data_IF_583770907429
#
_entry.id   IF_583770907429
#
_cell.length_a   1.000
_cell.length_b   1.000
_cell.length_c   1.000
_cell.angle_alpha   90.00
_cell.angle_beta   90.00
_cell.angle_gamma   90.00
#
_symmetry.space_group_name_H-M   'P 1'
#
loop_
_entity.id
_entity.type
_entity.pdbx_description
1 polymer ?
#
# COMPACT_ATOMS: atom_id res chain seq x y z
N UNK A 1 3.97 -7.88 10.95
CA UNK A 1 2.49 -7.17 10.56
C UNK A 1 2.60 -5.79 10.23
N UNK A 2 3.13 -4.74 10.13
CA UNK A 2 3.15 -3.39 9.11
C UNK A 2 3.87 -3.69 7.83
N UNK A 3 4.12 -4.92 7.88
CA UNK A 3 4.96 -4.91 6.41
C UNK A 3 3.98 -5.68 5.34
N UNK A 4 3.60 -6.63 6.13
CA UNK A 4 2.35 -7.75 5.58
C UNK A 4 0.95 -7.16 4.80
N UNK A 5 1.25 -6.17 4.32
CA UNK A 5 0.14 -5.13 3.29
C UNK A 5 0.25 -5.74 1.48
N UNK A 6 -0.74 -5.99 0.78
CA UNK A 6 -0.73 -6.69 -0.65
C UNK A 6 0.42 -5.71 -1.04
N UNK A 7 0.08 -4.04 -0.43
CA UNK A 7 1.25 -3.30 -1.69
C UNK A 7 2.19 -3.24 -1.36
N UNK A 8 2.59 -3.77 -0.32
CA UNK A 8 4.16 -3.37 0.57
C UNK A 8 4.98 -5.02 0.30
N UNK A 9 4.12 -6.12 0.60
CA UNK A 9 4.36 -7.67 0.15
C UNK A 9 4.97 -8.05 -1.01
N UNK A 10 4.03 -7.38 -2.05
CA UNK A 10 4.08 -7.53 -3.62
C UNK A 10 5.23 -6.54 -4.49
N UNK A 11 5.61 -5.45 -3.31
CA UNK A 11 6.77 -4.78 -4.63
C UNK A 11 6.15 -3.91 -4.66
N UNK A 12 4.89 -3.06 -4.53
CA UNK A 12 4.15 -1.80 -5.29
C UNK A 12 4.29 -1.05 -4.75
N UNK A 13 5.18 -0.86 -4.01
CA UNK A 13 5.78 0.26 -3.01
C UNK A 13 6.92 0.36 -2.58
N UNK A 14 8.17 0.67 -2.66
CA UNK A 14 9.42 1.02 -1.91
C UNK A 14 9.42 1.25 -0.52
N UNK A 15 9.63 0.39 0.10
CA UNK A 15 10.21 0.37 1.29
C UNK A 15 11.25 1.26 2.04
N UNK A 16 11.10 2.43 2.71
CA UNK A 16 12.14 3.24 3.39
C UNK A 16 12.25 2.96 5.09
N UNK A 17 13.36 2.03 5.23
CA UNK A 17 13.51 1.91 6.57
C UNK A 17 13.96 2.65 7.39
N UNK A 18 13.71 2.95 8.55
CA UNK A 18 15.00 3.93 9.96
C UNK A 18 14.08 5.88 9.75
N UNK A 19 13.08 5.58 9.12
CA UNK A 19 12.59 6.93 9.14
C UNK A 19 12.43 7.28 10.56
N UNK A 20 12.88 8.30 11.28
CA UNK A 20 13.05 8.85 12.72
C UNK A 20 12.21 9.61 12.67
N UNK A 21 12.43 10.45 11.46
CA UNK A 21 12.07 12.09 12.00
C UNK A 21 11.79 12.32 10.48
N UNK A 22 11.45 13.43 9.56
CA UNK A 22 11.38 14.12 8.53
C UNK A 22 12.31 13.37 7.58
N UNK A 23 11.91 12.95 6.57
CA UNK A 23 13.07 13.08 5.39
C UNK A 23 13.01 13.50 3.83
N UNK A 24 14.01 13.96 3.45
CA UNK A 24 13.88 14.56 2.19
C UNK A 24 14.27 13.41 0.95
N UNK A 25 13.35 13.31 -0.16
CA UNK A 25 13.17 12.70 -1.43
C UNK A 25 12.98 14.00 -2.10
N UNK A 26 15.11 13.86 -2.76
CA UNK A 26 15.22 14.92 -3.34
C UNK A 26 15.03 14.60 -5.09
N UNK A 27 14.39 15.58 -5.68
CA UNK A 27 13.92 15.74 -7.00
C UNK A 27 14.61 16.44 -7.90
N UNK A 28 15.77 15.69 -8.60
CA UNK A 28 16.23 16.27 -9.86
C UNK A 28 15.38 16.55 -11.22
N UNK A 29 15.44 17.99 -11.38
CA UNK A 29 15.29 17.94 -12.86
C UNK A 29 15.89 19.06 -13.74
N UNK A 30 16.15 18.52 -14.82
CA UNK A 30 17.09 19.14 -16.16
C UNK A 30 16.25 19.87 -17.29
N UNK A 31 16.41 20.86 -17.86
CA UNK A 31 15.87 20.86 -18.90
C UNK A 31 16.40 20.68 -20.35
N UNK A 32 16.26 20.85 -21.56
CA UNK A 32 17.27 20.25 -22.30
C UNK A 32 18.52 20.63 -22.90
N UNK A 33 19.57 19.39 -22.60
CA UNK A 33 20.65 19.46 -22.06
C UNK A 33 21.83 19.57 -23.40
N UNK A 34 21.23 19.41 -25.03
CA UNK A 34 21.58 19.29 -26.11
C UNK A 34 21.01 20.69 -26.68
N UNK A 35 22.24 21.29 -27.02
CA UNK A 35 22.08 23.00 -27.68
C UNK A 35 23.11 22.68 -29.21
N UNK A 36 23.15 23.18 -30.09
CA UNK A 36 23.68 23.57 -31.43
C UNK A 36 25.40 24.02 -31.00
N UNK A 37 26.32 23.61 -31.33
CA UNK A 37 27.58 23.61 -31.33
C UNK A 37 28.06 25.25 -31.66
N UNK A 38 28.73 25.66 -30.38
CA UNK A 38 29.14 27.28 -30.80
C UNK A 38 30.51 27.00 -30.20
N UNK A 39 30.80 27.96 -30.92
CA UNK A 39 32.76 28.05 -30.20
C UNK A 39 33.45 28.83 -28.93
N UNK A 40 31.91 28.97 -28.23
CA UNK A 40 32.05 29.39 -26.36
C UNK A 40 31.34 28.66 -25.51
N UNK A 41 31.49 28.80 -24.47
CA UNK A 41 31.03 27.82 -23.72
C UNK A 41 29.77 28.60 -23.32
N UNK A 42 28.72 28.33 -23.28
CA UNK A 42 27.49 28.46 -22.98
C UNK A 42 26.11 27.79 -22.51
N UNK A 43 26.41 27.42 -21.36
CA UNK A 43 25.44 26.94 -20.53
C UNK A 43 23.87 26.54 -21.38
N UNK A 44 23.97 24.92 -21.29
CA UNK A 44 22.89 24.92 -22.42
C UNK A 44 21.43 24.40 -21.62
N UNK A 45 21.79 24.34 -20.32
CA UNK A 45 20.82 24.03 -19.07
C UNK A 45 20.95 24.41 -17.51
N UNK A 46 20.40 23.95 -16.89
CA UNK A 46 20.59 24.49 -15.46
C UNK A 46 19.97 22.72 -14.84
N UNK A 47 20.34 22.64 -13.41
CA UNK A 47 19.96 21.49 -12.45
C UNK A 47 19.46 22.25 -11.74
N UNK A 48 17.79 21.61 -11.48
CA UNK A 48 17.15 22.26 -10.83
C UNK A 48 16.83 21.17 -9.62
N UNK A 49 17.09 21.57 -7.96
CA UNK A 49 16.86 20.38 -7.42
C UNK A 49 15.72 20.91 -6.26
N UNK A 50 14.62 19.75 -6.37
CA UNK A 50 13.14 20.26 -5.60
C UNK A 50 13.17 19.06 -4.31
N UNK A 51 12.43 19.22 -3.47
CA UNK A 51 12.63 18.18 -2.17
C UNK A 51 10.71 18.16 -1.99
N UNK A 52 10.78 16.79 -1.95
CA UNK A 52 9.44 16.26 -1.42
C UNK A 52 10.21 15.90 0.63
N UNK A 53 9.14 15.92 1.26
CA UNK A 53 9.41 15.95 2.60
C UNK A 53 8.60 14.40 3.39
N UNK A 54 8.94 13.42 3.57
CA UNK A 54 8.60 12.43 4.33
C UNK A 54 8.43 12.30 5.94
N UNK A 55 7.41 12.96 6.04
CA UNK A 55 7.31 13.03 7.49
C UNK A 55 6.27 12.23 8.42
N UNK A 56 7.13 10.69 8.84
CA UNK A 56 6.45 10.16 9.68
C UNK A 56 5.58 10.16 10.49
N UNK A 57 4.35 10.07 10.93
CA UNK A 57 3.67 9.99 12.04
C UNK A 57 3.37 8.69 12.70
N UNK A 58 3.38 9.00 14.62
CA UNK A 58 3.55 7.94 15.63
C UNK A 58 1.92 7.23 15.54
N UNK A 59 2.28 6.00 15.48
CA UNK A 59 0.76 5.21 15.60
C UNK A 59 1.10 3.67 17.28
N UNK A 60 -0.23 4.35 17.72
CA UNK A 60 -0.15 3.08 18.73
C UNK A 60 -1.72 1.90 18.94
N UNK A 61 -1.19 1.17 18.85
CA UNK A 61 -2.13 0.10 19.47
C UNK A 61 -2.64 -0.51 20.39
N UNK A 62 -3.49 -0.25 21.21
CA UNK A 62 -3.52 -0.48 22.63
C UNK A 62 -5.01 -1.22 23.06
N UNK A 63 -4.91 -2.58 23.15
CA UNK A 63 -5.87 -3.50 23.23
C UNK A 63 -5.73 -4.36 24.54
N UNK A 64 -7.01 -3.72 25.58
CA UNK A 64 -7.05 -4.82 26.70
C UNK A 64 -8.24 -5.65 26.33
N UNK A 65 -8.13 -6.86 26.81
CA UNK A 65 -8.87 -8.22 27.31
C UNK A 65 -9.02 -8.71 28.28
N UNK A 66 -10.43 -9.10 28.46
CA UNK A 66 -10.56 -9.96 29.88
C UNK A 66 -10.39 -11.24 29.21
N UNK A 67 -9.79 -12.05 30.28
CA UNK A 67 -9.50 -13.72 30.30
C UNK A 67 -10.53 -14.65 30.38
N UNK A 68 -11.72 -14.16 30.95
CA UNK A 68 -12.79 -15.04 31.83
C UNK A 68 -13.81 -15.22 30.41
N UNK A 69 -13.69 -14.36 29.57
CA UNK A 69 -14.62 -14.92 28.51
C UNK A 69 -14.08 -15.97 27.75
N UNK A 70 -12.94 -15.94 26.89
CA UNK A 70 -11.64 -16.81 26.32
C UNK A 70 -11.56 -18.38 26.92
N UNK A 71 -12.00 -18.06 28.68
CA UNK A 71 -11.51 -19.56 29.10
C UNK A 71 -12.59 -20.56 28.65
N UNK A 72 -13.69 -20.60 28.34
CA UNK A 72 -14.66 -21.65 27.96
C UNK A 72 -14.18 -22.11 26.48
N UNK A 73 -13.82 -21.23 25.62
CA UNK A 73 -13.97 -21.44 24.13
C UNK A 73 -12.09 -21.93 23.61
N UNK A 74 -11.48 -21.19 25.02
CA UNK A 74 -9.85 -21.71 23.94
C UNK A 74 -9.46 -22.58 25.45
N UNK A 75 -9.51 -23.94 25.12
CA UNK A 75 -8.75 -24.55 25.87
C UNK A 75 -8.74 -24.52 27.43
N UNK A 76 -9.97 -24.86 27.73
CA UNK A 76 -10.31 -24.75 28.88
C UNK A 76 -9.45 -26.14 30.09
N UNK A 77 -8.61 -26.86 29.49
CA UNK A 77 -7.54 -27.58 30.07
C UNK A 77 -5.90 -26.60 30.30
N UNK A 78 -5.74 -26.27 29.77
CA UNK A 78 -4.65 -25.41 30.15
C UNK A 78 -4.85 -23.92 30.34
N UNK A 79 -6.08 -23.36 30.41
CA UNK A 79 -5.73 -22.32 31.31
C UNK A 79 -6.96 -22.03 32.56
N UNK A 80 -6.59 -22.27 33.81
CA UNK A 80 -6.94 -21.85 35.07
C UNK A 80 -7.87 -21.37 35.64
N UNK A 81 -8.36 -21.27 36.35
CA UNK A 81 -9.52 -20.30 36.59
C UNK A 81 -9.05 -19.45 37.59
N UNK A 82 -7.48 -19.56 38.23
CA UNK A 82 -6.86 -18.16 38.94
C UNK A 82 -6.79 -16.76 38.11
N UNK A 83 -6.97 -15.71 38.44
CA UNK A 83 -6.29 -14.89 37.86
C UNK A 83 -4.38 -14.46 37.75
N UNK A 84 -4.23 -15.32 38.93
CA UNK A 84 -2.36 -15.58 38.34
C UNK A 84 -1.94 -16.92 37.18
N UNK A 85 -2.72 -17.67 36.78
CA UNK A 85 -2.93 -18.56 35.97
C UNK A 85 -1.52 -17.65 34.56
N UNK A 86 -0.46 -18.76 34.05
CA UNK A 86 0.25 -17.80 32.85
C UNK A 86 -0.63 -18.06 31.78
N UNK A 87 -0.45 -16.84 31.10
CA UNK A 87 -1.12 -16.98 29.61
C UNK A 87 -0.61 -18.48 28.74
N UNK A 88 -1.28 -18.86 28.42
CA UNK A 88 -1.05 -20.15 27.31
C UNK A 88 -0.18 -19.45 26.14
N UNK A 89 1.07 -20.09 25.69
CA UNK A 89 2.07 -19.39 24.68
C UNK A 89 1.16 -19.47 23.13
N UNK A 90 0.11 -20.19 23.12
CA UNK A 90 -0.73 -19.85 21.75
C UNK A 90 -1.66 -18.86 21.77
N UNK A 91 -2.06 -18.88 22.61
CA UNK A 91 -3.02 -17.74 23.41
C UNK A 91 -2.59 -16.41 22.86
N UNK A 92 -1.32 -16.05 23.20
CA UNK A 92 -0.53 -15.15 23.53
C UNK A 92 -0.31 -14.93 21.41
N UNK A 93 0.22 -16.05 20.81
CA UNK A 93 0.67 -16.02 19.45
C UNK A 93 -0.96 -15.70 19.03
N UNK A 94 -1.84 -16.18 19.56
CA UNK A 94 -2.97 -16.14 18.27
C UNK A 94 -3.80 -14.18 18.53
N UNK A 95 -3.32 -13.73 19.69
CA UNK A 95 -3.82 -12.08 19.76
C UNK A 95 -2.97 -11.55 18.97
N UNK A 96 -2.13 -11.65 18.91
CA UNK A 96 -0.75 -11.03 18.17
C UNK A 96 -0.91 -10.46 16.66
N UNK A 97 -1.34 -12.42 16.20
CA UNK A 97 -1.70 -12.85 14.92
C UNK A 97 -2.93 -11.65 14.59
N UNK A 98 -3.68 -11.80 15.41
CA UNK A 98 -5.13 -11.10 14.95
C UNK A 98 -5.27 -9.45 14.86
N UNK A 99 -4.21 -9.03 15.66
CA UNK A 99 -3.92 -7.69 16.07
C UNK A 99 -2.64 -7.39 14.43
N UNK A 100 -1.94 -8.08 14.18
CA UNK A 100 -1.12 -8.08 13.26
C UNK A 100 -1.86 -7.81 12.20
N UNK A 101 -2.65 -8.87 11.33
CA UNK A 101 -3.50 -8.61 10.48
C UNK A 101 -4.69 -7.45 10.22
N UNK A 102 -5.01 -6.82 11.89
CA UNK A 102 -5.60 -6.21 11.62
C UNK A 102 -5.43 -4.48 10.84
N UNK A 103 -3.99 -4.22 12.05
CA UNK A 103 -2.94 -3.52 11.87
C UNK A 103 -2.16 -3.18 9.96
N UNK A 104 -2.27 -4.10 9.87
CA UNK A 104 -1.39 -5.06 8.12
C UNK A 104 -3.40 -4.21 7.35
N UNK A 105 -4.43 -4.47 7.71
CA UNK A 105 -5.40 -3.91 6.79
C UNK A 105 -5.24 -2.66 6.77
N UNK A 106 -4.95 -1.51 8.15
CA UNK A 106 -5.52 -0.81 7.97
C UNK A 106 -4.73 0.48 7.69
N UNK A 107 -3.13 -0.24 8.01
CA UNK A 107 -1.84 0.40 6.89
C UNK A 107 -1.75 0.59 5.52
N UNK A 108 -2.67 -0.51 4.81
CA UNK A 108 -2.89 -0.76 3.47
C UNK A 108 -3.83 -0.01 2.70
N UNK A 109 -4.99 0.22 3.98
CA UNK A 109 -6.18 0.79 3.41
C UNK A 109 -5.30 2.62 3.45
N UNK A 110 -4.47 3.14 4.39
CA UNK A 110 -4.02 3.83 4.57
C UNK A 110 -3.11 5.02 3.65
N UNK A 111 -2.17 3.67 2.80
CA UNK A 111 -1.08 3.79 2.11
C UNK A 111 -1.94 4.63 1.27
N UNK A 112 -3.26 4.29 0.66
CA UNK A 112 -3.87 4.78 -0.62
C UNK A 112 -4.83 5.92 -0.31
N UNK A 113 -5.77 5.69 1.03
CA UNK A 113 -7.13 6.57 1.54
C UNK A 113 -7.08 6.94 2.02
N UNK A 114 -6.19 6.86 3.33
CA UNK A 114 -5.50 7.44 4.23
C UNK A 114 -5.84 9.08 4.33
N UNK A 115 -6.20 9.90 5.52
CA UNK A 115 -6.54 11.70 5.78
C UNK A 115 -6.03 11.84 7.06
N UNK A 116 -5.35 12.53 7.10
CA UNK A 116 -4.58 12.82 8.50
C UNK A 116 -5.42 13.45 9.26
N UNK A 117 -6.46 14.08 8.86
CA UNK A 117 -7.25 14.48 10.07
C UNK A 117 -8.53 13.35 10.25
N UNK A 118 -7.89 12.54 10.32
CA UNK A 118 -8.77 11.27 10.88
C UNK A 118 -8.00 10.24 12.02
N UNK A 119 -8.69 10.15 12.76
CA UNK A 119 -7.46 9.37 14.33
C UNK A 119 -7.03 8.14 13.69
N UNK A 120 -5.81 7.65 13.68
CA UNK A 120 -5.43 6.03 13.18
C UNK A 120 -4.81 6.47 11.78
N UNK A 121 -5.08 7.33 11.11
CA UNK A 121 -4.22 8.01 9.76
C UNK A 121 -3.41 8.70 9.63
N UNK A 122 -3.23 8.62 8.12
CA UNK A 122 -2.06 9.69 7.46
C UNK A 122 -2.37 9.87 6.15
N UNK A 123 -2.28 11.41 5.74
CA UNK A 123 -1.91 11.11 3.83
C UNK A 123 -1.85 10.04 3.20
N UNK A 124 -2.85 9.41 2.58
CA UNK A 124 -2.29 8.40 1.49
C UNK A 124 -2.28 8.90 0.35
N UNK A 125 -1.42 8.11 -0.81
CA UNK A 125 -1.19 8.46 -1.94
C UNK A 125 -2.47 9.17 -3.09
N UNK A 126 -3.75 8.76 -2.76
CA UNK A 126 -4.48 9.26 -3.77
C UNK A 126 -4.67 10.76 -2.81
N UNK A 127 -5.11 10.91 -1.83
CA UNK A 127 -5.17 12.38 -1.05
C UNK A 127 -4.03 13.28 -1.70
N UNK A 128 -2.53 12.64 -1.19
CA UNK A 128 -1.43 13.70 -1.80
C UNK A 128 -1.55 13.78 -3.45
N UNK A 129 -1.99 12.96 -4.61
CA UNK A 129 -2.42 13.11 -5.44
C UNK A 129 -2.87 14.25 -5.71
N UNK A 130 -4.24 14.08 -5.32
CA UNK A 130 -5.61 14.94 -5.40
C UNK A 130 -5.15 16.24 -5.43
N UNK A 131 -4.56 16.58 -4.28
CA UNK A 131 -3.57 17.89 -3.87
C UNK A 131 -2.99 18.25 -4.51
N UNK A 132 -2.10 17.65 -5.50
CA UNK A 132 -0.94 17.85 -5.94
C UNK A 132 -0.95 18.27 -7.37
N UNK A 133 -1.00 19.47 -8.00
CA UNK A 133 -1.33 20.37 -9.51
C UNK A 133 -0.48 19.17 -10.54
N UNK A 134 0.79 18.76 -10.24
CA UNK A 134 1.80 18.14 -11.17
C UNK A 134 1.40 16.79 -11.46
N UNK A 135 0.24 16.41 -10.77
CA UNK A 135 -0.11 14.71 -11.35
C UNK A 135 -1.10 14.87 -12.37
N UNK A 136 -1.41 13.59 -13.16
CA UNK A 136 -1.85 13.75 -14.28
C UNK A 136 -3.49 13.48 -14.23
N UNK A 137 -3.93 14.05 -13.74
CA UNK A 137 -5.83 13.98 -12.59
C UNK A 137 -6.53 13.34 -14.33
N UNK A 138 -6.89 12.11 -14.14
CA UNK A 138 -7.96 11.68 -15.35
C UNK A 138 -9.70 11.66 -14.63
N UNK A 139 -10.46 12.05 -15.20
CA UNK A 139 -11.64 12.03 -14.97
C UNK A 139 -12.66 10.94 -15.74
N UNK A 140 -13.34 10.33 -14.94
CA UNK A 140 -13.65 8.97 -15.84
C UNK A 140 -15.31 8.70 -14.81
N UNK A 141 -15.50 7.61 -15.18
CA UNK A 141 -17.28 7.07 -14.85
C UNK A 141 -17.23 6.15 -14.10
N UNK A 142 -18.37 5.49 -13.23
CA UNK A 142 -18.38 4.31 -12.29
C UNK A 142 -17.64 2.84 -13.66
N UNK A 143 -16.70 2.17 -13.16
CA UNK A 143 -15.85 1.20 -13.66
C UNK A 143 -16.69 -0.41 -13.45
N UNK A 144 -17.35 -0.37 -14.70
CA UNK A 144 -18.14 -1.49 -15.24
C UNK A 144 -17.47 -2.37 -16.32
N UNK A 145 -18.23 -3.87 -16.38
CA UNK A 145 -17.69 -4.73 -17.07
C UNK A 145 -17.62 -4.44 -18.34
N UNK A 146 -18.22 -3.92 -19.10
CA UNK A 146 -18.77 -3.28 -20.19
C UNK A 146 -17.78 -2.09 -20.27
N UNK A 147 -17.07 -1.42 -19.78
CA UNK A 147 -16.51 -0.04 -19.84
C UNK A 147 -15.51 0.11 -19.60
N UNK A 148 -14.58 -0.99 -18.19
CA UNK A 148 -13.84 -1.13 -18.02
C UNK A 148 -12.43 -0.75 -19.11
N UNK A 149 -12.41 -1.41 -20.25
CA UNK A 149 -10.93 -1.52 -21.00
C UNK A 149 -10.82 0.05 -21.24
N UNK A 150 -12.10 0.66 -21.87
CA UNK A 150 -12.21 2.38 -22.33
C UNK A 150 -11.65 3.04 -21.57
N UNK A 151 -12.29 2.67 -20.01
CA UNK A 151 -11.42 3.51 -18.86
C UNK A 151 -10.15 3.17 -18.49
N UNK A 152 -9.62 1.55 -18.78
CA UNK A 152 -8.20 2.01 -18.38
C UNK A 152 -7.30 2.29 -19.65
N UNK A 153 -7.88 2.41 -20.87
CA UNK A 153 -6.89 2.83 -22.09
C UNK A 153 -7.19 4.60 -21.47
N UNK A 154 -7.74 5.36 -20.88
CA UNK A 154 -7.72 6.48 -20.88
C UNK A 154 -7.02 6.94 -20.11
N UNK A 155 -6.52 5.92 -18.76
CA UNK A 155 -5.35 5.84 -18.30
C UNK A 155 -4.00 5.72 -18.30
N UNK A 156 -3.95 4.75 -19.34
CA UNK A 156 -2.89 4.02 -20.34
C UNK A 156 -2.35 5.34 -21.61
N UNK A 157 -3.48 5.62 -22.21
CA UNK A 157 -3.03 7.45 -22.69
C UNK A 157 -2.78 8.52 -22.06
N UNK A 158 -2.88 8.74 -21.07
CA UNK A 158 -2.66 9.57 -20.10
C UNK A 158 -0.87 9.28 -19.64
N UNK A 159 -0.21 8.23 -19.49
CA UNK A 159 0.73 8.00 -19.11
C UNK A 159 2.12 8.34 -20.08
N UNK A 160 2.79 9.70 -19.37
CA UNK A 160 3.94 10.15 -20.00
C UNK A 160 4.40 9.43 -21.23
N UNK A 161 5.17 9.71 -22.23
CA UNK A 161 5.44 8.77 -23.74
C UNK A 161 6.56 8.28 -22.73
N UNK A 162 7.88 9.05 -21.51
CA UNK A 162 9.13 8.82 -21.31
C UNK A 162 8.72 7.49 -20.26
N UNK A 163 7.58 7.16 -19.80
CA UNK A 163 7.65 6.10 -18.88
C UNK A 163 6.97 5.24 -19.21
N UNK A 164 6.16 4.95 -20.17
CA UNK A 164 5.45 3.71 -20.96
C UNK A 164 6.66 3.08 -21.36
N UNK A 165 6.70 1.54 -21.14
CA UNK A 165 7.39 0.51 -20.85
C UNK A 165 8.58 0.35 -20.27
N UNK A 166 8.52 1.28 -18.91
CA UNK A 166 9.89 1.05 -17.72
C UNK A 166 9.16 -0.19 -17.04
N UNK A 167 10.19 -0.68 -16.76
CA UNK A 167 9.98 -2.19 -16.27
C UNK A 167 9.77 -2.16 -14.76
N UNK A 168 9.20 -0.91 -14.10
CA UNK A 168 8.63 -0.97 -12.88
C UNK A 168 7.51 -0.26 -12.41
N UNK A 169 6.90 0.26 -14.13
CA UNK A 169 5.65 1.12 -14.48
C UNK A 169 4.31 -0.26 -13.96
N UNK A 170 3.76 0.15 -12.92
CA UNK A 170 2.30 -0.36 -12.67
C UNK A 170 1.17 0.34 -13.29
N UNK A 171 0.34 -0.65 -12.78
CA UNK A 171 -1.44 -0.05 -13.05
C UNK A 171 -2.03 -0.53 -11.85
N UNK A 172 -2.21 0.05 -10.85
CA UNK A 172 -2.90 0.00 -9.19
C UNK A 172 -4.31 0.30 -9.67
N UNK A 173 -5.06 -1.08 -9.55
CA UNK A 173 -6.42 -0.93 -9.63
C UNK A 173 -6.96 -0.85 -8.49
N UNK A 174 -7.91 -0.72 -7.85
CA UNK A 174 -8.94 -1.24 -6.86
C UNK A 174 -9.32 -3.07 -7.35
N UNK A 175 -9.88 -3.25 -6.53
CA UNK A 175 -10.37 -4.64 -6.61
C UNK A 175 -11.41 -4.90 -7.28
N UNK A 176 -12.65 -3.80 -7.61
CA UNK A 176 -13.69 -4.32 -8.06
C UNK A 176 -13.17 -3.54 -9.80
N UNK A 177 -12.24 -2.98 -10.11
CA UNK A 177 -11.86 -2.51 -11.63
C UNK A 177 -11.24 -3.81 -11.87
N UNK A 178 -10.00 -4.12 -11.61
CA UNK A 178 -9.94 -5.99 -11.77
C UNK A 178 -10.36 -7.30 -11.73
N UNK A 179 -11.82 -7.23 -10.74
CA UNK A 179 -13.00 -8.08 -11.49
C UNK A 179 -13.82 -7.90 -12.65
N UNK A 180 -13.49 -6.56 -12.56
CA UNK A 180 -14.55 -5.94 -14.24
C UNK A 180 -13.86 -6.10 -15.22
N UNK A 181 -12.40 -6.16 -15.14
CA UNK A 181 -11.60 -6.07 -16.30
C UNK A 181 -11.40 -8.08 -16.57
N UNK A 182 -11.22 -8.61 -16.17
CA UNK A 182 -11.35 -9.91 -16.01
C UNK A 182 -12.33 -10.49 -16.66
N UNK A 183 -13.69 -9.81 -16.18
CA UNK A 183 -15.00 -10.25 -16.19
C UNK A 183 -14.94 -10.02 -18.03
N UNK A 184 -14.60 -9.27 -18.32
CA UNK A 184 -14.41 -8.41 -19.99
C UNK A 184 -13.57 -8.66 -20.80
N UNK A 185 -12.42 -9.65 -20.66
CA UNK A 185 -12.04 -10.28 -20.88
C UNK A 185 -12.51 -11.93 -20.91
N UNK A 186 -13.18 -12.48 -20.80
CA UNK A 186 -14.16 -13.64 -20.87
C UNK A 186 -13.13 -14.44 -19.71
N UNK A 187 -13.06 -13.99 -18.68
CA UNK A 187 -12.48 -14.96 -18.02
C UNK A 187 -12.91 -16.02 -17.24
N UNK A 188 -14.57 -16.89 -17.80
CA UNK A 188 -15.20 -18.01 -17.66
C UNK A 188 -15.38 -18.70 -19.01
N UNK A 189 -14.57 -18.92 -19.81
CA UNK A 189 -14.22 -19.47 -21.41
C UNK A 189 -14.17 -20.40 -20.61
N UNK A 190 -14.62 -21.53 -21.30
CA UNK A 190 -14.79 -23.19 -20.88
C UNK A 190 -13.55 -23.61 -21.49
N UNK A 191 -12.43 -23.23 -22.60
CA UNK A 191 -10.85 -23.93 -22.90
C UNK A 191 -10.00 -23.33 -21.94
N UNK A 192 -10.18 -22.51 -20.98
CA UNK A 192 -9.36 -21.70 -20.32
C UNK A 192 -8.46 -20.90 -20.81
N UNK A 193 -9.15 -20.47 -21.68
CA UNK A 193 -8.63 -18.63 -22.92
C UNK A 193 -9.22 -17.50 -22.28
N UNK A 194 -9.59 -17.22 -21.29
CA UNK A 194 -9.77 -15.79 -20.80
C UNK A 194 -8.64 -14.93 -20.84
N UNK A 195 -8.80 -14.64 -19.44
CA UNK A 195 -7.32 -13.41 -19.59
C UNK A 195 -6.61 -13.85 -18.28
N UNK A 196 -7.06 -14.98 -17.90
CA UNK A 196 -6.16 -15.62 -16.85
C UNK A 196 -5.79 -17.21 -17.85
N UNK A 197 -6.29 -17.49 -19.46
CA UNK A 197 -6.02 -18.54 -19.94
C UNK A 197 -4.75 -18.16 -21.21
N UNK A 198 -4.08 -16.98 -20.93
CA UNK A 198 -2.76 -16.71 -21.82
C UNK A 198 -1.97 -17.68 -21.06
N UNK A 199 -1.64 -18.77 -21.77
CA UNK A 199 -1.06 -19.86 -21.04
C UNK A 199 -0.86 -21.16 -21.09
N UNK A 200 -2.09 -21.72 -21.42
CA UNK A 200 -3.05 -22.67 -21.55
C UNK A 200 -2.16 -24.33 -20.81
N UNK A 201 -1.68 -24.21 -19.24
CA UNK A 201 -1.15 -24.66 -19.04
C UNK A 201 -1.97 -24.85 -17.22
N UNK A 202 -2.92 -24.67 -16.94
CA UNK A 202 -3.76 -25.18 -16.22
C UNK A 202 -2.61 -24.85 -14.46
N UNK A 203 -2.10 -23.62 -14.69
CA UNK A 203 -1.65 -23.15 -13.33
C UNK A 203 -2.46 -22.05 -12.68
N UNK A 204 -2.78 -21.87 -11.57
CA UNK A 204 -3.30 -20.76 -11.46
C UNK A 204 -2.37 -19.45 -11.39
N UNK A 205 -2.27 -19.20 -12.44
CA UNK A 205 -1.59 -17.53 -12.33
C UNK A 205 -2.32 -16.74 -11.54
N UNK A 206 -1.24 -16.10 -10.89
CA UNK A 206 -1.45 -15.41 -9.45
C UNK A 206 -1.84 -14.06 -10.01
N UNK A 207 -2.57 -12.70 -8.80
CA UNK A 207 -3.27 -11.69 -9.30
C UNK A 207 -2.43 -10.82 -10.08
N UNK A 208 -0.79 -11.11 -10.33
CA UNK A 208 0.47 -9.74 -10.28
C UNK A 208 0.13 -10.71 -11.95
N UNK A 209 -0.15 -11.41 -12.99
CA UNK A 209 0.12 -11.84 -14.35
C UNK A 209 -0.71 -11.10 -15.30
N UNK A 210 -1.35 -9.99 -14.82
CA UNK A 210 -2.52 -9.84 -15.94
C UNK A 210 -1.55 -8.36 -16.25
N UNK A 211 -1.32 -8.64 -17.47
CA UNK A 211 -1.38 -6.99 -18.41
C UNK A 211 -2.27 -6.07 -18.63
N UNK A 212 -2.27 -4.70 -18.93
CA UNK A 212 -3.15 -4.02 -19.86
C UNK A 212 -2.33 -3.11 -20.49
N UNK A 213 -2.41 -2.83 -22.42
CA UNK A 213 -1.62 -2.43 -23.13
C UNK A 213 0.08 -3.00 -22.89
N UNK A 214 0.45 -4.11 -22.25
CA UNK A 214 1.83 -3.73 -21.86
C UNK A 214 2.20 -3.61 -20.32
N UNK A 215 1.37 -2.57 -19.74
CA UNK A 215 1.56 -2.14 -18.24
C UNK A 215 0.99 -3.68 -17.61
N UNK A 216 1.86 -3.83 -16.58
CA UNK A 216 1.14 -4.78 -15.11
C UNK A 216 0.41 -4.25 -14.48
N UNK A 217 -1.03 -5.23 -14.25
CA UNK A 217 -1.72 -4.46 -13.78
C UNK A 217 -1.69 -5.50 -11.67
N UNK A 218 -1.46 -4.16 -11.20
CA UNK A 218 -1.50 -4.24 -9.50
C UNK A 218 -2.48 -4.17 -8.87
N UNK A 219 -2.73 -4.78 -8.08
CA UNK A 219 -4.20 -5.16 -7.29
C UNK A 219 -3.70 -4.55 -6.02
N UNK A 220 -4.67 -2.94 -5.91
CA UNK A 220 -4.41 -2.45 -4.85
C UNK A 220 -5.70 -2.73 -3.98
N UNK A 221 -5.68 -3.49 -2.66
CA UNK A 221 -6.61 -3.71 -1.72
C UNK A 221 -7.15 -2.45 -1.07
N UNK A 222 -6.13 -1.51 -0.72
CA UNK A 222 -6.53 0.01 0.07
C UNK A 222 -6.78 0.53 -0.92
N UNK A 223 -7.13 0.91 -1.86
CA UNK A 223 -7.29 1.49 -3.24
C UNK A 223 -9.19 1.49 -3.21
N UNK A 224 -9.72 2.59 -3.27
CA UNK A 224 -11.36 2.64 -3.06
C UNK A 224 -11.96 2.40 -4.48
N UNK A 225 -13.35 2.19 -4.29
CA UNK A 225 -13.92 1.53 -5.21
C UNK A 225 -13.58 2.41 -6.85
N UNK A 226 -13.16 1.94 -7.95
CA UNK A 226 -13.32 2.31 -9.43
C UNK A 226 -11.92 3.29 -9.29
N UNK A 227 -11.29 3.55 -8.55
CA UNK A 227 -9.95 4.34 -8.30
C UNK A 227 -8.62 3.30 -9.12
N UNK A 228 -8.21 4.15 -10.02
CA UNK A 228 -7.15 3.56 -10.61
C UNK A 228 -5.54 4.83 -10.48
N UNK A 229 -4.84 3.96 -9.81
CA UNK A 229 -3.42 4.69 -10.51
C UNK A 229 -2.40 3.97 -11.27
N UNK A 230 -1.77 4.76 -12.22
CA UNK A 230 -0.55 4.87 -13.00
C UNK A 230 0.74 5.59 -12.41
N UNK A 231 1.43 4.30 -12.11
CA UNK A 231 2.53 4.88 -11.27
C UNK A 231 3.94 4.12 -11.13
N UNK A 232 5.59 4.40 -11.56
CA UNK A 232 6.23 3.61 -11.02
C UNK A 232 6.37 3.20 -9.37
N UNK A 233 6.49 2.24 -9.53
CA UNK A 233 6.78 1.35 -8.09
C UNK A 233 8.14 2.09 -6.89
N UNK A 234 9.32 2.54 -8.11
CA UNK A 234 10.52 3.33 -7.75
C UNK A 234 9.98 4.70 -6.84
N UNK A 235 9.02 5.19 -7.69
CA UNK A 235 8.20 6.66 -7.51
C UNK A 235 7.61 6.56 -5.97
N UNK A 236 6.96 5.83 -5.48
CA UNK A 236 5.93 5.46 -4.21
C UNK A 236 6.86 4.95 -3.15
N UNK A 237 7.04 5.80 -2.12
CA UNK A 237 7.14 5.25 -1.03
C UNK A 237 7.16 5.54 0.48
N UNK A 238 6.78 4.05 0.60
CA UNK A 238 6.57 3.73 2.24
C UNK A 238 7.47 3.83 3.49
N UNK A 239 7.43 4.98 4.22
CA UNK A 239 8.45 5.03 5.34
C UNK A 239 7.78 4.70 6.78
N UNK A 240 8.69 3.71 7.04
CA UNK A 240 8.33 3.71 8.60
C UNK A 240 9.98 3.43 9.56
N UNK A 241 9.71 3.32 10.92
CA UNK A 241 10.75 3.23 11.72
C UNK A 241 11.68 1.80 11.57
N UNK A 242 12.59 2.02 12.50
CA UNK A 242 13.57 1.06 12.74
C UNK A 242 12.36 -0.41 12.12
N UNK A 243 13.03 -1.15 11.01
CA UNK A 243 12.55 -2.83 11.21
C UNK A 243 12.84 -3.81 12.17
N UNK A 244 13.87 -3.35 13.09
CA UNK A 244 13.74 -4.33 13.90
C UNK A 244 13.45 -3.98 15.22
N UNK A 245 12.99 -2.66 15.58
CA UNK A 245 11.84 -2.15 16.03
C UNK A 245 10.03 -2.69 16.07
N UNK A 246 9.88 -3.22 14.76
CA UNK A 246 8.52 -3.71 14.78
C UNK A 246 8.29 -5.24 15.41
N UNK A 247 9.69 -5.93 15.57
CA UNK A 247 9.62 -7.05 16.28
C UNK A 247 9.18 -7.12 17.97
N UNK A 248 10.07 -5.97 18.26
CA UNK A 248 10.40 -5.60 20.00
C UNK A 248 9.55 -4.81 20.42
N UNK A 249 8.28 -4.11 19.11
CA UNK A 249 7.33 -2.88 20.04
C UNK A 249 5.98 -3.28 20.24
N UNK A 250 5.72 -5.50 20.20
CA UNK A 250 4.83 -5.85 20.48
C UNK A 250 4.73 -6.41 21.84
N UNK A 251 4.39 -5.78 22.81
CA UNK A 251 4.11 -6.35 23.65
C UNK A 251 2.80 -6.93 24.16
N UNK A 252 2.64 -8.16 24.80
CA UNK A 252 1.43 -8.61 25.86
C UNK A 252 1.95 -8.88 26.99
N UNK A 253 1.04 -8.66 27.33
CA UNK A 253 0.99 -7.74 29.18
C UNK A 253 0.49 -8.81 29.99
N UNK A 254 0.20 -9.22 30.84
CA UNK A 254 -0.39 -10.04 32.43
C UNK A 254 -0.83 -9.08 32.98
N UNK A 255 -1.95 -8.91 33.42
CA UNK A 255 -1.36 -7.62 34.16
C UNK A 255 -2.09 -7.91 35.59
N UNK A 256 -2.16 -9.17 35.92
CA UNK A 256 -2.87 -9.95 37.21
C UNK A 256 -1.35 -10.08 38.02
N UNK A 257 -0.06 -10.06 37.83
CA UNK A 257 0.70 -9.57 38.65
C UNK A 257 1.25 -7.78 38.71
N UNK A 258 0.63 -7.09 37.68
CA UNK A 258 0.65 -5.58 38.10
C UNK A 258 -1.00 -5.05 38.97
N UNK A 259 -2.12 -4.97 38.76
CA UNK A 259 -2.99 -5.02 39.46
C UNK A 259 -4.06 -5.83 39.99
N UNK A 260 -3.69 -7.13 39.99
CA UNK A 260 -4.57 -8.09 40.34
C UNK A 260 -5.80 -8.29 39.39
N UNK A 261 -5.57 -7.59 38.39
CA UNK A 261 -7.23 -7.91 37.15
C UNK A 261 -6.32 -9.52 36.64
N UNK A 262 -7.98 -9.46 36.03
CA UNK A 262 -8.03 -10.78 34.63
C UNK A 262 -7.50 -10.40 33.16
N UNK A 263 -6.95 -9.03 33.13
CA UNK A 263 -6.77 -8.63 31.90
C UNK A 263 -5.55 -8.40 31.30
N UNK A 264 -5.69 -8.73 30.08
CA UNK A 264 -4.38 -8.97 29.40
C UNK A 264 -4.21 -7.55 28.38
N UNK A 265 -3.29 -7.03 28.29
CA UNK A 265 -2.64 -6.09 27.42
C UNK A 265 -2.13 -6.27 26.36
N UNK A 266 -2.06 -5.87 25.40
CA UNK A 266 -1.93 -6.12 24.13
C UNK A 266 -1.42 -4.59 23.84
N UNK A 267 -0.28 -3.74 23.67
CA UNK A 267 0.73 -2.65 23.10
C UNK A 267 1.83 -2.65 21.94
N UNK A 268 1.61 -2.23 20.80
CA UNK A 268 2.17 -2.07 20.02
C UNK A 268 2.26 -0.63 19.32
N UNK A 269 3.50 -0.22 19.37
CA UNK A 269 3.57 1.26 18.64
C UNK A 269 4.55 1.48 17.44
N UNK A 270 4.32 2.04 16.60
CA UNK A 270 5.04 2.37 14.89
C UNK A 270 5.10 3.67 14.38
N UNK A 271 5.88 3.70 13.71
CA UNK A 271 6.13 5.08 12.80
C UNK A 271 5.56 4.63 11.28
N UNK A 272 4.82 4.89 11.16
CA UNK A 272 4.08 5.33 9.17
C UNK A 272 3.89 6.53 8.60
N UNK A 273 4.62 6.32 7.34
CA UNK A 273 4.03 7.56 6.37
C UNK A 273 4.16 7.03 4.76
N UNK A 274 3.76 7.84 4.20
CA UNK A 274 3.75 7.64 2.73
C UNK A 274 4.05 8.93 1.87
N UNK A 275 4.56 8.79 0.62
CA UNK A 275 4.90 9.70 -0.61
C UNK A 275 5.37 9.50 -1.41
N UNK A 276 5.21 10.35 -2.43
CA UNK A 276 5.94 10.08 -3.94
C UNK A 276 7.04 11.21 -4.32
N UNK A 277 7.98 10.96 -5.23
CA UNK A 277 8.90 12.17 -5.39
C UNK A 277 8.21 12.39 -6.87
N UNK A 278 8.03 12.12 -7.74
CA UNK A 278 7.74 13.01 -9.01
C UNK A 278 6.04 12.99 -9.33
N UNK A 279 5.38 13.91 -8.58
CA UNK A 279 4.03 13.78 -9.31
C UNK A 279 3.74 13.64 -10.50
N UNK A 280 4.19 14.67 -11.66
CA UNK A 280 4.29 14.59 -13.17
C UNK A 280 4.44 12.97 -13.87
N UNK A 281 4.91 11.81 -13.12
CA UNK A 281 4.76 10.89 -13.26
C UNK A 281 3.69 10.04 -12.59
N UNK A 282 2.88 10.11 -12.43
CA UNK A 282 1.69 9.78 -11.54
C UNK A 282 0.41 9.82 -12.23
N UNK A 283 -0.46 9.10 -12.56
CA UNK A 283 -1.84 9.38 -13.83
C UNK A 283 -2.77 8.87 -12.29
N UNK A 284 -3.77 10.02 -11.91
CA UNK A 284 -4.67 9.21 -10.85
C UNK A 284 -5.86 9.16 -11.35
N UNK A 285 -6.83 8.11 -11.80
CA UNK A 285 -7.92 8.51 -12.38
C UNK A 285 -8.98 8.18 -11.19
N UNK A 286 -10.05 9.49 -11.01
CA UNK A 286 -11.16 9.71 -10.44
C UNK A 286 -12.49 9.26 -10.74
N UNK A 287 -13.59 8.27 -10.46
CA UNK A 287 -14.66 8.56 -11.05
C UNK A 287 -15.25 9.93 -10.30
N UNK A 288 -15.78 9.82 -11.46
CA UNK A 288 -17.18 11.46 -11.40
C UNK A 288 -18.54 10.58 -10.85
#
# INVERSE_FOLDING_TARGET
ALLSGNTIENGGITVKPNVKKSEVLKKIATGDLIADGTCDFTATSSVTLTERILTPKEFQVNLELCKTPFRADWDALSMGLSAFDTLPPDFASFLIAHVAEKVATKIENNIWQGADGTEGEFDGLVALATADATVVDVVGTTVTAANVIDELGKVVDAIPAALYGAEDLNLYVAQNVYRAYVRALGGFASNGQGANGVGGNGTNQSLGDVMFDGVPVFVANGLASNYIVAAESSNLFFGTGLLSDSTNEVKVLDMADLDGSQNVRVIMRFTATVNYAYGSEIVLYTPA
#
